data_IF_690268547781
#
_entry.id   IF_690268547781
#
_cell.length_a   1.000
_cell.length_b   1.000
_cell.length_c   1.000
_cell.angle_alpha   90.00
_cell.angle_beta   90.00
_cell.angle_gamma   90.00
#
_symmetry.space_group_name_H-M   'P 1'
#
loop_
_entity.id
_entity.type
_entity.pdbx_description
1 polymer ?
#
# COMPACT_ATOMS: atom_id res chain seq x y z
N UNK A 1 4.50 6.80 7.87
CA UNK A 1 3.26 7.82 8.49
C UNK A 1 2.27 8.77 7.76
N UNK A 2 1.17 8.52 7.20
CA UNK A 2 0.13 8.89 6.30
C UNK A 2 -0.60 10.04 7.29
N UNK A 3 -0.31 11.50 7.34
CA UNK A 3 -0.64 12.82 7.64
C UNK A 3 -1.74 13.38 6.62
N UNK A 4 -3.05 13.77 6.76
CA UNK A 4 -3.96 14.44 5.82
C UNK A 4 -4.31 15.30 7.05
N UNK A 5 -4.17 16.92 6.05
CA UNK A 5 -4.86 17.82 7.50
C UNK A 5 -5.81 18.33 6.60
N UNK A 6 -7.28 18.86 7.39
CA UNK A 6 -8.34 19.28 6.80
C UNK A 6 -7.96 20.39 6.23
N UNK A 7 -8.94 20.90 5.66
CA UNK A 7 -8.93 22.39 4.99
C UNK A 7 -10.17 22.90 5.80
N UNK A 8 -10.68 24.23 6.12
CA UNK A 8 -12.19 24.59 6.59
C UNK A 8 -13.22 24.55 5.87
N UNK A 9 -12.99 24.48 4.24
CA UNK A 9 -14.15 24.18 3.44
C UNK A 9 -14.60 22.74 2.82
N UNK A 10 -13.54 21.56 3.66
CA UNK A 10 -13.90 20.52 2.95
C UNK A 10 -14.97 19.56 3.44
N UNK A 11 -15.42 19.20 2.70
CA UNK A 11 -16.24 17.74 3.50
C UNK A 11 -15.50 16.56 4.54
N UNK A 12 -16.05 16.24 5.14
CA UNK A 12 -15.53 14.94 5.76
C UNK A 12 -15.22 14.06 4.75
N UNK A 13 -15.93 13.82 3.84
CA UNK A 13 -16.15 12.74 2.76
C UNK A 13 -14.55 12.64 1.84
N UNK A 14 -14.56 13.98 1.17
CA UNK A 14 -13.68 14.39 0.62
C UNK A 14 -12.08 13.86 1.46
N UNK A 15 -11.88 14.55 2.54
CA UNK A 15 -10.69 14.03 3.44
C UNK A 15 -10.73 13.01 3.72
N UNK A 16 -11.69 12.16 3.94
CA UNK A 16 -11.63 10.79 3.79
C UNK A 16 -11.36 10.03 3.03
N UNK A 17 -11.81 10.53 1.93
CA UNK A 17 -11.13 9.76 0.36
C UNK A 17 -9.40 9.82 -0.26
N UNK A 18 -9.08 11.23 0.00
CA UNK A 18 -7.63 11.35 0.31
C UNK A 18 -6.93 10.49 1.10
N UNK A 19 -7.32 10.09 2.28
CA UNK A 19 -6.53 9.83 3.16
C UNK A 19 -6.73 8.15 2.99
N UNK A 20 -7.85 7.57 2.68
CA UNK A 20 -7.99 6.20 2.09
C UNK A 20 -6.74 5.93 0.59
N UNK A 21 -6.98 7.04 -0.26
CA UNK A 21 -5.56 6.91 -0.88
C UNK A 21 -3.91 7.41 -0.97
N UNK A 22 -4.34 8.12 0.14
CA UNK A 22 -2.98 7.93 0.93
C UNK A 22 -1.94 7.42 1.33
N UNK A 23 -2.70 6.40 2.33
CA UNK A 23 -2.86 5.22 3.05
C UNK A 23 -2.41 4.03 2.29
N UNK A 24 -3.03 3.30 0.59
CA UNK A 24 -3.01 2.86 -0.05
C UNK A 24 -1.60 3.65 -0.73
N UNK A 25 -1.07 4.33 -1.04
CA UNK A 25 -0.51 4.43 -1.90
C UNK A 25 1.15 4.58 -0.91
N UNK A 26 0.93 4.54 0.35
CA UNK A 26 2.06 4.50 1.36
C UNK A 26 2.55 3.07 1.16
N UNK A 27 1.33 2.18 1.32
CA UNK A 27 1.64 0.25 1.13
C UNK A 27 1.75 -0.16 3.01
N UNK A 28 1.62 1.04 3.76
CA UNK A 28 1.57 0.21 4.99
C UNK A 28 0.95 -0.09 5.24
N UNK A 29 -0.29 -0.95 4.99
CA UNK A 29 -1.42 -2.03 4.77
C UNK A 29 -0.40 -3.24 4.73
N UNK A 30 0.18 -2.93 2.96
CA UNK A 30 0.69 -4.38 2.47
C UNK A 30 2.02 -4.73 3.10
N UNK A 31 2.53 -3.82 3.85
CA UNK A 31 3.76 -4.03 4.75
C UNK A 31 3.07 -4.84 6.12
N UNK A 32 2.43 -4.79 6.20
CA UNK A 32 1.92 -4.77 7.48
C UNK A 32 1.46 -6.64 7.50
N UNK A 33 0.54 -6.92 6.60
CA UNK A 33 0.30 -8.08 6.06
C UNK A 33 1.98 -8.75 5.66
N UNK A 34 2.75 -8.49 5.09
CA UNK A 34 3.31 -9.14 4.89
C UNK A 34 4.96 -9.43 6.19
N UNK A 35 4.55 -8.84 7.48
CA UNK A 35 5.31 -9.27 8.52
C UNK A 35 4.84 -9.57 9.86
N UNK A 36 3.30 -10.32 9.35
CA UNK A 36 2.47 -10.77 10.02
C UNK A 36 3.24 -12.33 10.40
N UNK A 37 4.15 -12.68 9.55
CA UNK A 37 4.14 -14.18 9.67
C UNK A 37 5.88 -14.07 9.42
N UNK A 38 6.73 -15.00 9.57
CA UNK A 38 8.23 -14.91 9.02
C UNK A 38 7.84 -15.20 7.73
N UNK A 39 8.54 -14.98 6.71
CA UNK A 39 8.53 -15.38 5.34
C UNK A 39 10.46 -15.90 5.05
N UNK A 40 10.13 -17.15 4.73
CA UNK A 40 12.07 -17.39 4.44
C UNK A 40 12.41 -16.63 3.33
N UNK A 41 13.59 -16.45 3.46
CA UNK A 41 14.52 -15.60 2.46
C UNK A 41 14.35 -16.43 0.87
N UNK A 42 14.06 -17.58 0.65
CA UNK A 42 13.76 -17.92 -0.46
C UNK A 42 11.90 -17.08 -0.82
N UNK A 43 11.24 -17.86 -0.29
CA UNK A 43 10.09 -17.48 -0.55
C UNK A 43 9.75 -15.97 -0.92
N UNK A 44 10.43 -14.84 0.09
CA UNK A 44 10.37 -13.45 -0.45
C UNK A 44 10.96 -13.12 -1.82
N UNK A 45 12.20 -14.05 -2.02
CA UNK A 45 13.08 -13.69 -3.84
C UNK A 45 11.71 -14.11 -4.41
N UNK A 46 10.68 -15.36 -4.29
CA UNK A 46 9.51 -15.93 -5.19
C UNK A 46 8.75 -14.93 -5.41
N UNK A 47 8.28 -13.96 -4.08
CA UNK A 47 7.54 -13.39 -4.40
C UNK A 47 7.66 -11.54 -4.92
N UNK A 48 8.96 -11.33 -4.98
CA UNK A 48 9.11 -10.17 -5.09
C UNK A 48 9.34 -10.33 -6.68
N UNK A 49 9.58 -11.94 -7.59
CA UNK A 49 9.69 -12.37 -9.05
C UNK A 49 8.17 -12.16 -9.70
N UNK A 50 7.27 -12.85 -8.76
CA UNK A 50 5.95 -12.93 -9.03
C UNK A 50 5.30 -11.54 -9.04
N UNK A 51 5.52 -10.62 -8.09
CA UNK A 51 4.93 -9.12 -8.34
C UNK A 51 5.66 -8.04 -9.40
N UNK A 52 6.46 -8.58 -9.99
CA UNK A 52 7.42 -8.28 -10.95
C UNK A 52 6.61 -8.14 -12.58
N UNK A 53 6.54 -9.64 -12.51
CA UNK A 53 5.87 -10.82 -13.82
C UNK A 53 4.33 -10.38 -13.66
N UNK A 54 3.69 -9.96 -12.59
CA UNK A 54 2.05 -9.50 -12.42
C UNK A 54 1.99 -8.29 -13.22
N UNK A 55 2.89 -7.19 -13.08
CA UNK A 55 3.07 -5.61 -13.29
C UNK A 55 3.88 -5.48 -14.79
N UNK A 56 5.28 -6.41 -15.39
CA UNK A 56 5.59 -6.47 -16.86
C UNK A 56 4.69 -7.29 -17.44
N UNK A 57 3.18 -7.86 -17.67
CA UNK A 57 3.04 -8.64 -18.25
C UNK A 57 1.89 -7.92 -18.89
N UNK A 58 2.02 -6.65 -19.44
CA UNK A 58 0.97 -6.17 -20.40
C UNK A 58 1.87 -6.17 -21.72
N UNK A 59 1.74 -6.94 -22.37
CA UNK A 59 1.23 -7.40 -24.00
C UNK A 59 -0.12 -7.09 -24.23
#
# INVERSE_FOLDING_TARGET
MTEVRVGKDESLDSALRRFKRQVKRSGILTDAKRHEHYESPSAKRRRKLARRRRRGGGY
#
